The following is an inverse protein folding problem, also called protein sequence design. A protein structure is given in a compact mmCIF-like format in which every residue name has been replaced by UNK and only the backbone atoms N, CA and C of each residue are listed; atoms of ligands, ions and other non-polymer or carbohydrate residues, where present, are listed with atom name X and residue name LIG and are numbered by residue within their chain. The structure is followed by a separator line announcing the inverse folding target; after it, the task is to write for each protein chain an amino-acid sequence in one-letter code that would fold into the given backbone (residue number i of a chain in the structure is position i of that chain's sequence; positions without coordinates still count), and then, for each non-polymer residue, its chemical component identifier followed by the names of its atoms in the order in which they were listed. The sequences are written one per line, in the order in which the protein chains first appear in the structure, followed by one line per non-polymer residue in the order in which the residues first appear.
data_IF_208888049604
#
_entry.id   IF_208888049604
#
_cell.length_a   1.000
_cell.length_b   1.000
_cell.length_c   1.000
_cell.angle_alpha   90.00
_cell.angle_beta   90.00
_cell.angle_gamma   90.00
#
_symmetry.space_group_name_H-M   'P 1'
#
loop_
_entity.id
_entity.type
_entity.pdbx_description
1 polymer ?
#
# COMPACT_ATOMS: atom_id res chain seq x y z
N UNK A 1 -39.37 -65.97 50.37
CA UNK A 1 -40.21 -65.19 49.62
C UNK A 1 -39.79 -63.76 50.80
N UNK A 2 -38.55 -63.41 50.17
CA UNK A 2 -37.85 -62.77 49.59
C UNK A 2 -38.56 -61.99 48.88
N UNK A 3 -38.82 -60.70 49.23
CA UNK A 3 -39.15 -59.82 48.39
C UNK A 3 -39.00 -57.95 49.11
N UNK A 4 -38.24 -58.04 50.49
CA UNK A 4 -38.27 -56.66 51.04
C UNK A 4 -37.17 -56.39 51.13
N UNK A 5 -35.96 -57.13 50.76
CA UNK A 5 -34.65 -55.96 51.06
C UNK A 5 -34.41 -55.50 49.30
N UNK A 6 -34.87 -55.23 48.47
CA UNK A 6 -34.39 -55.00 46.80
C UNK A 6 -35.41 -53.65 46.42
N UNK A 7 -36.31 -53.09 47.30
CA UNK A 7 -37.59 -52.01 47.21
C UNK A 7 -36.53 -50.80 47.49
N UNK A 8 -35.58 -51.20 48.52
CA UNK A 8 -34.93 -49.99 48.66
C UNK A 8 -33.12 -49.32 48.24
N UNK A 9 -32.75 -50.91 47.43
CA UNK A 9 -31.96 -49.79 46.83
C UNK A 9 -32.02 -49.46 45.32
N UNK A 10 -33.34 -50.11 44.89
CA UNK A 10 -34.07 -48.74 43.71
C UNK A 10 -34.31 -47.60 44.31
N UNK A 11 -35.09 -47.52 45.14
CA UNK A 11 -35.45 -45.90 45.75
C UNK A 11 -34.41 -45.06 45.62
N UNK A 12 -32.92 -45.71 46.44
CA UNK A 12 -31.72 -45.05 45.95
C UNK A 12 -31.05 -44.45 44.76
N UNK A 13 -30.95 -45.54 44.15
CA UNK A 13 -30.55 -45.50 42.65
C UNK A 13 -31.53 -44.30 41.97
N UNK A 14 -32.50 -44.21 42.24
CA UNK A 14 -33.31 -42.47 41.29
C UNK A 14 -32.65 -41.83 42.48
N UNK A 15 -32.35 -41.47 43.56
CA UNK A 15 -31.90 -40.78 44.07
C UNK A 15 -30.57 -40.02 43.60
N UNK A 16 -29.89 -41.09 43.23
CA UNK A 16 -27.65 -40.93 42.78
C UNK A 16 -27.94 -40.81 41.01
N UNK A 17 -28.94 -40.97 40.37
CA UNK A 17 -29.38 -40.79 39.34
C UNK A 17 -29.33 -39.37 39.20
N UNK A 18 -30.32 -38.72 39.62
CA UNK A 18 -30.63 -37.04 39.85
C UNK A 18 -29.35 -36.70 39.93
N UNK A 19 -27.85 -37.05 40.60
CA UNK A 19 -26.95 -36.54 40.95
C UNK A 19 -25.64 -36.52 39.72
N UNK A 20 -25.90 -37.04 38.83
CA UNK A 20 -24.78 -37.95 37.84
C UNK A 20 -25.39 -37.78 36.15
N UNK A 21 -25.26 -36.62 36.00
CA UNK A 21 -26.40 -36.00 34.34
C UNK A 21 -25.27 -35.15 34.43
N UNK A 22 -24.06 -35.55 33.43
CA UNK A 22 -23.00 -35.12 33.15
C UNK A 22 -23.74 -33.61 32.32
N UNK A 23 -23.23 -32.45 32.72
CA UNK A 23 -23.80 -31.21 32.33
C UNK A 23 -23.17 -30.77 30.29
N UNK A 24 -23.37 -31.91 30.02
CA UNK A 24 -23.29 -31.61 28.49
C UNK A 24 -24.49 -30.23 28.52
N UNK A 25 -23.68 -29.19 28.18
CA UNK A 25 -24.45 -27.78 28.79
C UNK A 25 -24.97 -27.47 27.90
N UNK A 26 -26.51 -27.60 27.49
CA UNK A 26 -27.62 -26.62 27.05
C UNK A 26 -27.09 -25.92 26.38
N UNK A 27 -27.16 -25.47 25.06
CA UNK A 27 -26.34 -24.70 23.99
C UNK A 27 -26.62 -23.41 24.48
N UNK A 28 -25.89 -22.62 25.18
CA UNK A 28 -26.18 -21.62 25.83
C UNK A 28 -27.16 -20.70 25.41
N UNK A 29 -28.06 -19.85 25.73
CA UNK A 29 -29.20 -19.42 25.20
C UNK A 29 -28.53 -18.15 24.13
N UNK A 30 -28.80 -18.31 23.60
CA UNK A 30 -28.34 -16.81 22.23
C UNK A 30 -28.79 -15.22 23.11
N UNK A 31 -28.50 -15.17 24.49
CA UNK A 31 -28.58 -14.27 25.39
C UNK A 31 -27.81 -12.93 24.83
N UNK A 32 -28.43 -12.37 23.70
CA UNK A 32 -28.00 -10.89 22.80
C UNK A 32 -28.04 -9.58 23.85
N UNK A 33 -27.45 -9.92 25.26
CA UNK A 33 -27.59 -8.55 25.96
C UNK A 33 -26.45 -7.82 25.51
N UNK A 34 -26.76 -6.73 25.68
CA UNK A 34 -26.18 -5.42 25.09
C UNK A 34 -24.54 -6.13 26.10
N UNK A 35 -24.46 -6.21 27.18
CA UNK A 35 -23.08 -6.03 28.55
C UNK A 35 -22.63 -7.36 27.81
N UNK A 36 -22.98 -8.51 27.51
CA UNK A 36 -22.23 -9.58 27.13
C UNK A 36 -21.61 -9.70 25.79
N UNK A 37 -22.12 -8.85 24.80
CA UNK A 37 -21.73 -8.54 23.80
C UNK A 37 -20.71 -7.79 23.91
N UNK A 38 -20.83 -6.43 25.03
CA UNK A 38 -19.51 -5.62 24.85
C UNK A 38 -18.47 -6.32 25.55
N UNK A 39 -18.83 -7.04 26.52
CA UNK A 39 -17.80 -7.68 26.85
C UNK A 39 -16.93 -8.56 26.17
N UNK A 40 -17.82 -9.20 25.31
CA UNK A 40 -16.96 -10.22 24.57
C UNK A 40 -16.02 -9.14 23.48
N UNK A 41 -16.45 -8.45 23.15
CA UNK A 41 -15.93 -7.13 22.37
C UNK A 41 -14.60 -6.88 22.97
N UNK A 42 -15.10 -6.17 24.44
CA UNK A 42 -13.27 -6.02 25.04
C UNK A 42 -12.61 -6.89 25.46
N UNK A 43 -13.06 -8.21 25.61
CA UNK A 43 -12.10 -9.53 25.74
C UNK A 43 -11.54 -10.00 24.54
N UNK A 44 -12.38 -9.71 23.06
CA UNK A 44 -11.50 -9.91 21.74
C UNK A 44 -10.21 -8.83 21.64
N UNK A 45 -10.68 -7.21 22.01
CA UNK A 45 -10.33 -6.01 22.17
C UNK A 45 -9.15 -5.94 22.73
N UNK A 46 -8.57 -6.65 24.28
CA UNK A 46 -8.01 -7.26 24.80
C UNK A 46 -6.94 -8.59 24.78
N UNK A 47 -7.42 -8.86 23.53
CA UNK A 47 -6.58 -9.65 22.69
C UNK A 47 -5.20 -9.23 21.99
N UNK A 48 -4.64 -8.30 22.43
CA UNK A 48 -3.81 -6.98 22.05
C UNK A 48 -2.46 -8.20 21.57
N UNK A 49 -1.81 -9.34 21.86
CA UNK A 49 -1.36 -9.81 20.73
C UNK A 49 -1.71 -10.05 19.15
N UNK A 50 -2.97 -10.07 18.55
CA UNK A 50 -3.45 -10.01 17.59
C UNK A 50 -3.25 -8.38 16.88
N UNK A 51 -3.69 -7.36 17.73
CA UNK A 51 -3.72 -5.48 17.39
C UNK A 51 -2.42 -5.85 17.13
N UNK A 52 -1.80 -5.91 18.20
CA UNK A 52 -0.06 -5.34 18.22
C UNK A 52 0.56 -6.03 16.65
N UNK A 53 0.22 -7.22 16.42
CA UNK A 53 0.43 -8.06 15.57
C UNK A 53 0.32 -7.50 13.92
N UNK A 54 -1.16 -6.81 14.28
CA UNK A 54 -1.65 -6.31 12.81
C UNK A 54 -0.49 -4.72 12.65
N UNK A 55 -0.46 -4.42 13.65
CA UNK A 55 0.41 -3.03 13.82
C UNK A 55 1.75 -3.16 13.37
N UNK A 56 2.26 -4.26 13.82
CA UNK A 56 4.12 -4.56 13.50
C UNK A 56 3.59 -5.11 11.69
N UNK A 57 2.78 -5.53 11.53
CA UNK A 57 2.74 -6.00 10.21
C UNK A 57 2.92 -5.03 9.35
N UNK A 58 2.02 -3.95 9.69
CA UNK A 58 1.71 -2.27 9.31
C UNK A 58 2.98 -1.10 9.17
N UNK A 59 3.49 -1.25 10.67
CA UNK A 59 5.08 -0.48 10.25
C UNK A 59 5.77 -1.17 9.41
N UNK A 60 5.98 -2.57 9.51
CA UNK A 60 6.97 -3.56 8.68
C UNK A 60 6.57 -3.20 7.31
N UNK A 61 5.58 -3.07 6.87
CA UNK A 61 5.01 -2.85 5.41
C UNK A 61 5.37 -1.42 5.03
N UNK A 62 5.12 -0.20 5.91
CA UNK A 62 5.14 0.94 5.35
C UNK A 62 7.21 1.26 5.67
N UNK A 63 7.71 0.79 6.86
CA UNK A 63 9.52 0.98 6.24
C UNK A 63 9.79 0.18 4.82
N UNK A 64 9.57 -1.13 4.82
CA UNK A 64 9.44 -1.75 3.03
C UNK A 64 9.34 -0.97 2.06
N UNK A 65 7.98 -0.04 2.13
CA UNK A 65 7.34 0.80 0.79
C UNK A 65 8.63 2.21 1.30
N UNK A 66 8.99 2.36 2.22
CA UNK A 66 9.60 3.94 2.54
C UNK A 66 10.86 3.43 2.07
N UNK A 67 11.63 2.20 2.39
CA UNK A 67 12.90 2.04 1.53
C UNK A 67 12.89 1.68 0.23
N UNK A 68 11.74 1.22 -0.02
CA UNK A 68 12.00 1.33 -2.20
C UNK A 68 11.41 2.62 -2.46
N UNK A 69 11.24 3.50 -2.28
CA UNK A 69 11.04 5.11 -2.33
C UNK A 69 12.04 5.35 -2.38
N UNK A 70 12.51 5.18 -1.19
CA UNK A 70 14.66 5.88 -1.20
C UNK A 70 15.55 5.31 -2.45
N UNK A 71 15.35 3.87 -2.42
CA UNK A 71 15.97 3.44 -3.58
C UNK A 71 15.39 4.06 -4.84
N UNK A 72 14.33 4.46 -5.06
CA UNK A 72 13.92 5.00 -6.10
C UNK A 72 14.36 6.41 -6.84
N UNK A 73 14.01 6.90 -5.94
CA UNK A 73 14.86 8.41 -5.45
C UNK A 73 16.56 8.40 -5.84
N UNK A 74 17.18 7.45 -5.05
CA UNK A 74 18.89 7.72 -5.30
C UNK A 74 18.71 6.98 -6.56
N UNK A 75 18.26 6.26 -7.09
CA UNK A 75 18.25 5.40 -8.62
C UNK A 75 18.21 7.22 -10.03
N UNK A 76 17.39 8.01 -9.47
CA UNK A 76 16.86 9.11 -10.18
C UNK A 76 17.65 10.06 -10.33
N UNK A 77 18.52 10.61 -9.02
CA UNK A 77 19.44 10.84 -8.59
C UNK A 77 20.84 11.04 -9.53
N UNK A 78 21.17 9.40 -9.21
CA UNK A 78 22.58 9.41 -10.08
C UNK A 78 22.15 9.36 -11.28
N UNK A 79 20.77 8.78 -11.94
CA UNK A 79 20.41 8.97 -13.72
C UNK A 79 20.73 10.29 -13.63
N UNK A 80 20.29 11.03 -13.13
CA UNK A 80 20.46 12.79 -13.40
C UNK A 80 21.54 12.84 -13.00
N UNK A 81 22.59 12.97 -12.59
CA UNK A 81 24.15 13.00 -12.03
C UNK A 81 24.80 12.65 -13.59
N UNK A 82 24.78 11.40 -13.95
CA UNK A 82 24.99 10.80 -15.10
C UNK A 82 24.47 11.63 -16.84
N UNK A 83 23.36 11.93 -16.60
CA UNK A 83 22.63 12.90 -17.82
C UNK A 83 23.62 14.60 -17.53
N UNK A 84 24.30 14.75 -16.35
CA UNK A 84 24.74 16.09 -16.11
C UNK A 84 26.03 15.87 -16.32
N UNK A 85 26.85 14.82 -16.74
CA UNK A 85 28.13 14.79 -17.28
C UNK A 85 28.61 14.09 -15.67
N UNK A 86 28.69 13.68 -14.47
CA UNK A 86 28.92 13.45 -13.15
C UNK A 86 29.26 12.05 -12.94
N UNK A 87 29.87 12.04 -12.06
CA UNK A 87 30.45 10.10 -12.02
C UNK A 87 30.40 9.63 -12.96
N UNK A 88 30.80 9.35 -14.26
CA UNK A 88 30.76 8.82 -15.60
C UNK A 88 31.70 7.23 -14.87
N UNK A 89 32.50 7.39 -14.34
CA UNK A 89 34.04 6.41 -14.11
C UNK A 89 33.15 5.65 -13.67
N UNK A 90 31.96 5.36 -13.11
CA UNK A 90 31.23 4.57 -12.65
C UNK A 90 30.63 3.55 -13.69
N UNK A 91 30.38 3.81 -15.16
CA UNK A 91 29.44 3.50 -16.26
C UNK A 91 30.63 2.33 -16.86
N UNK A 92 29.66 1.49 -17.10
CA UNK A 92 30.58 0.68 -18.31
C UNK A 92 30.38 1.66 -19.34
N UNK A 93 31.03 0.97 -20.80
CA UNK A 93 31.12 1.68 -22.04
C UNK A 93 29.92 1.50 -22.92
N UNK A 94 29.03 0.32 -22.44
CA UNK A 94 27.66 0.38 -23.15
C UNK A 94 26.69 1.31 -22.30
N UNK A 95 26.76 1.30 -20.89
CA UNK A 95 26.13 2.37 -20.46
C UNK A 95 26.17 3.52 -21.10
N UNK A 96 27.81 4.36 -21.18
CA UNK A 96 28.12 5.31 -21.85
C UNK A 96 27.25 5.54 -23.04
N UNK A 97 27.44 4.85 -23.60
CA UNK A 97 27.25 4.60 -25.03
C UNK A 97 25.55 4.83 -25.44
N UNK A 98 24.71 4.18 -23.82
CA UNK A 98 23.49 4.39 -23.76
C UNK A 98 23.34 5.75 -23.68
N UNK A 99 23.88 6.55 -22.49
CA UNK A 99 23.61 7.75 -22.25
C UNK A 99 23.78 8.84 -23.15
N UNK A 100 24.84 8.72 -23.91
CA UNK A 100 25.13 9.39 -25.06
C UNK A 100 24.05 9.36 -26.11
N UNK A 101 23.66 8.14 -26.36
CA UNK A 101 22.32 8.46 -27.77
C UNK A 101 21.39 8.99 -26.62
N UNK A 102 21.08 8.81 -25.36
CA UNK A 102 19.96 9.48 -24.90
C UNK A 102 19.83 11.28 -24.95
N UNK A 103 21.21 11.43 -24.72
CA UNK A 103 21.49 12.88 -24.33
C UNK A 103 21.69 13.66 -26.59
N UNK A 104 22.08 12.69 -27.20
CA UNK A 104 22.00 13.56 -28.54
C UNK A 104 20.70 13.35 -29.15
N UNK A 105 19.75 12.36 -28.44
CA UNK A 105 18.44 12.95 -28.74
C UNK A 105 17.25 13.58 -28.38
N UNK A 106 18.02 14.21 -27.47
CA UNK A 106 17.25 15.40 -25.89
C UNK A 106 17.89 16.45 -26.72
N UNK A 107 18.58 16.62 -26.94
CA UNK A 107 19.76 18.06 -27.56
C UNK A 107 18.88 18.42 -29.14
N UNK A 108 18.68 16.80 -29.90
CA UNK A 108 18.00 17.49 -31.22
C UNK A 108 16.73 17.89 -31.42
N UNK A 109 15.96 17.44 -30.08
CA UNK A 109 14.50 17.93 -30.17
C UNK A 109 15.01 18.80 -29.51
N UNK A 110 15.71 19.65 -28.56
CA UNK A 110 15.62 20.67 -28.36
C UNK A 110 15.89 22.05 -29.31
N UNK A 111 16.73 21.49 -30.35
CA UNK A 111 17.26 22.40 -31.12
C UNK A 111 15.91 22.19 -32.52
N UNK A 112 15.31 20.89 -32.66
CA UNK A 112 14.41 20.79 -33.54
C UNK A 112 13.16 22.29 -33.22
N UNK A 113 12.71 22.38 -31.82
CA UNK A 113 11.69 23.14 -31.38
C UNK A 113 12.27 23.91 -31.35
N UNK A 114 13.63 24.77 -30.89
CA UNK A 114 13.93 25.68 -30.60
C UNK A 114 13.88 27.03 -32.15
N UNK A 115 14.32 25.93 -33.21
CA UNK A 115 14.20 26.18 -34.61
C UNK A 115 12.93 26.67 -34.81
N UNK A 116 12.16 25.75 -34.74
CA UNK A 116 10.18 25.77 -35.31
C UNK A 116 10.19 27.61 -34.62
N UNK A 117 10.36 27.55 -33.53
CA UNK A 117 9.65 28.89 -32.67
C UNK A 117 10.37 30.01 -33.42
N UNK A 118 11.50 30.09 -33.66
CA UNK A 118 12.33 31.25 -34.04
C UNK A 118 11.59 31.39 -35.88
N UNK A 119 11.38 30.12 -36.53
CA UNK A 119 10.92 30.43 -37.33
C UNK A 119 9.63 31.05 -37.41
N UNK A 120 8.78 30.69 -36.50
CA UNK A 120 7.35 31.38 -36.19
C UNK A 120 7.31 32.82 -35.73
N UNK A 121 8.19 33.07 -34.91
CA UNK A 121 8.53 34.49 -34.42
C UNK A 121 9.04 35.31 -35.99
N UNK A 122 9.70 35.08 -36.00
CA UNK A 122 9.96 35.66 -38.08
C UNK A 122 9.26 36.03 -38.41
N UNK A 123 8.17 34.79 -39.03
CA UNK A 123 7.18 34.97 -39.54
C UNK A 123 6.16 35.99 -39.17
N UNK A 124 5.82 35.85 -37.73
CA UNK A 124 5.36 36.84 -36.96
C UNK A 124 5.62 38.35 -37.30
N UNK A 125 7.19 38.53 -37.10
CA UNK A 125 7.53 39.75 -37.30
C UNK A 125 7.29 40.50 -38.64
N UNK A 126 7.77 39.58 -39.83
CA UNK A 126 7.56 39.83 -40.86
C UNK A 126 6.45 40.34 -41.65
N UNK A 127 5.13 39.68 -41.40
CA UNK A 127 3.71 39.96 -41.13
C UNK A 127 3.27 41.36 -40.55
N UNK A 128 4.13 41.65 -39.88
CA UNK A 128 3.99 42.92 -39.26
C UNK A 128 4.42 43.95 -39.77
N UNK A 129 5.60 43.59 -40.06
CA UNK A 129 6.34 44.61 -40.97
C UNK A 129 5.90 44.85 -41.93
N UNK A 130 5.09 44.30 -42.77
CA UNK A 130 3.87 43.95 -43.83
C UNK A 130 3.23 44.77 -43.98
N UNK A 131 2.54 44.64 -43.18
CA UNK A 131 1.08 45.43 -42.30
C UNK A 131 1.53 46.71 -42.28
N UNK A 132 2.79 47.20 -41.38
CA UNK A 132 3.12 48.56 -41.40
C UNK A 132 3.75 49.02 -42.56
N UNK A 133 4.23 48.65 -43.36
CA UNK A 133 4.86 48.68 -44.76
C UNK A 133 3.22 48.98 -45.86
N UNK A 134 2.48 48.77 -45.35
CA UNK A 134 0.65 48.67 -46.24
C UNK A 134 0.32 49.54 -45.86
N UNK A 135 0.62 50.03 -44.56
CA UNK A 135 -0.51 51.16 -43.99
C UNK A 135 0.03 52.35 -44.32
N UNK A 136 1.42 52.51 -44.13
CA UNK A 136 2.25 54.13 -44.33
C UNK A 136 2.29 54.53 -45.45
N UNK A 137 2.11 53.75 -46.60
CA UNK A 137 2.26 54.01 -47.92
C UNK A 137 3.24 54.70 -48.32
N UNK A 138 4.48 54.34 -48.40
CA UNK A 138 5.79 54.53 -49.23
C UNK A 138 6.20 53.32 -50.00
#
# INVERSE_FOLDING_TARGET
MENGFKENEEKQAWADSSEHEVHAGKPPPLTCNIKTTIERYKKASSDSSNMTSITEINAQHYQQESAKLRQQIQMLQNSNRHLMGDSLSALSVKELKQLENRLERGITRIRSKKHEMLLAEIEYLQKKSSFIICFTGD
#
